data_IF_443476552564
#
_entry.id   IF_443476552564
#
_cell.length_a   1.000
_cell.length_b   1.000
_cell.length_c   1.000
_cell.angle_alpha   90.00
_cell.angle_beta   90.00
_cell.angle_gamma   90.00
#
_symmetry.space_group_name_H-M   'P 1'
#
loop_
_entity.id
_entity.type
_entity.pdbx_description
1 polymer ?
#
# COMPACT_ATOMS: atom_id res chain seq x y z
N UNK A 1 27.99 0.00 31.04
CA UNK A 1 26.63 -0.39 31.60
C UNK A 1 25.52 0.87 31.70
N UNK A 2 24.75 0.04 30.26
CA UNK A 2 23.94 1.24 30.05
C UNK A 2 22.79 1.80 30.64
N UNK A 3 22.54 2.45 31.13
CA UNK A 3 21.27 3.09 31.76
C UNK A 3 20.00 3.29 31.26
N UNK A 4 19.30 2.35 31.61
CA UNK A 4 17.95 2.17 31.10
C UNK A 4 16.64 2.88 31.52
N UNK A 5 16.89 3.90 31.65
CA UNK A 5 16.07 5.00 32.07
C UNK A 5 16.83 6.33 31.11
N UNK A 6 17.39 6.30 30.35
CA UNK A 6 17.80 7.22 29.19
C UNK A 6 16.77 6.81 27.83
N UNK A 7 16.67 5.56 27.58
CA UNK A 7 15.37 4.81 26.63
C UNK A 7 14.11 5.07 27.35
N UNK A 8 13.82 5.19 28.10
CA UNK A 8 12.07 5.92 28.47
C UNK A 8 12.12 6.79 28.29
N UNK A 9 12.66 8.00 28.67
CA UNK A 9 12.83 9.27 28.41
C UNK A 9 12.86 10.09 26.65
N UNK A 10 14.06 9.49 26.25
CA UNK A 10 14.11 10.17 24.59
C UNK A 10 13.65 9.26 23.96
N UNK A 11 12.24 8.99 23.92
CA UNK A 11 11.14 8.02 23.22
C UNK A 11 12.21 7.40 21.71
N UNK A 12 12.45 6.16 22.24
CA UNK A 12 12.71 5.67 20.87
C UNK A 12 12.04 6.13 19.61
N UNK A 13 13.09 6.46 18.92
CA UNK A 13 12.73 6.31 17.20
C UNK A 13 13.21 4.56 17.56
N UNK A 14 12.02 3.98 17.49
CA UNK A 14 11.48 2.75 17.25
C UNK A 14 12.24 2.32 15.80
N UNK A 15 12.36 1.35 15.34
CA UNK A 15 13.07 1.34 13.69
C UNK A 15 11.88 1.86 13.40
N UNK A 16 12.69 2.64 12.47
CA UNK A 16 11.21 2.97 11.39
C UNK A 16 10.60 2.15 10.44
N UNK A 17 9.86 2.12 11.24
CA UNK A 17 8.62 0.74 10.24
C UNK A 17 8.99 0.99 8.72
N UNK A 18 9.22 0.33 8.15
CA UNK A 18 9.58 0.22 6.28
C UNK A 18 8.63 0.48 5.53
N UNK A 19 8.52 2.06 5.89
CA UNK A 19 6.74 2.37 5.88
C UNK A 19 6.47 2.14 3.76
N UNK A 20 7.51 1.25 2.65
CA UNK A 20 7.09 0.14 2.26
C UNK A 20 8.10 -0.76 2.44
N UNK A 21 7.71 -2.22 3.08
CA UNK A 21 8.51 -3.12 2.54
C UNK A 21 8.34 -3.81 1.25
N UNK A 22 9.68 -4.11 0.71
CA UNK A 22 9.94 -4.70 -0.77
C UNK A 22 10.17 -6.08 -0.39
N UNK A 23 9.63 -6.66 -1.18
CA UNK A 23 9.28 -7.98 -1.76
C UNK A 23 9.82 -9.00 -2.33
N UNK A 24 10.38 -10.01 -2.26
CA UNK A 24 11.18 -11.08 -2.70
C UNK A 24 10.11 -11.83 -4.13
N UNK A 25 10.61 -11.65 -5.36
CA UNK A 25 9.71 -11.59 -6.37
C UNK A 25 9.36 -13.32 -6.43
N UNK A 26 7.90 -13.87 -6.34
CA UNK A 26 7.67 -15.08 -6.70
C UNK A 26 7.19 -15.74 -7.89
N UNK A 27 7.03 -14.48 -8.66
CA UNK A 27 6.39 -14.57 -10.32
C UNK A 27 7.73 -14.73 -11.46
N UNK A 28 7.60 -15.96 -12.30
CA UNK A 28 8.09 -15.68 -13.34
C UNK A 28 8.25 -15.36 -14.75
N UNK A 29 8.89 -15.23 -15.98
CA UNK A 29 7.92 -14.95 -16.90
C UNK A 29 7.17 -15.84 -17.52
N UNK A 30 7.21 -17.39 -17.02
CA UNK A 30 6.63 -18.45 -17.29
C UNK A 30 5.23 -18.42 -16.49
N UNK A 31 4.82 -17.70 -15.62
CA UNK A 31 3.32 -17.43 -14.72
C UNK A 31 2.93 -16.14 -15.61
N UNK A 32 3.37 -15.77 -16.77
CA UNK A 32 2.73 -14.76 -17.15
C UNK A 32 2.50 -14.59 -19.17
N UNK A 33 1.29 -14.79 -19.40
CA UNK A 33 0.62 -15.01 -20.52
C UNK A 33 0.45 -13.62 -20.56
N UNK A 34 0.68 -13.35 -22.40
CA UNK A 34 0.30 -12.18 -22.75
C UNK A 34 0.88 -12.25 -24.19
N UNK A 35 -0.27 -11.19 -25.07
CA UNK A 35 0.18 -11.29 -26.44
C UNK A 35 1.17 -11.31 -27.10
N UNK A 36 1.46 -11.53 -28.10
CA UNK A 36 2.91 -11.44 -28.89
C UNK A 36 3.58 -9.78 -29.34
N UNK A 37 2.56 -9.47 -29.40
CA UNK A 37 2.76 -7.55 -29.21
C UNK A 37 3.54 -6.89 -27.64
N UNK A 38 2.85 -7.38 -26.61
CA UNK A 38 3.29 -6.93 -25.41
C UNK A 38 4.31 -7.50 -24.93
N UNK A 39 4.64 -9.23 -25.25
CA UNK A 39 6.09 -9.80 -25.27
C UNK A 39 6.62 -8.94 -25.86
N UNK A 40 7.05 -8.84 -27.48
CA UNK A 40 8.30 -7.82 -27.63
C UNK A 40 8.38 -6.37 -26.89
N UNK A 41 7.10 -5.99 -26.68
CA UNK A 41 7.42 -4.63 -26.26
C UNK A 41 8.58 -5.07 -24.80
N UNK A 42 8.01 -5.97 -23.72
CA UNK A 42 8.67 -6.28 -23.07
C UNK A 42 9.98 -6.52 -22.39
N UNK A 43 10.20 -7.33 -23.79
CA UNK A 43 11.59 -7.81 -24.19
C UNK A 43 12.41 -6.61 -24.61
N UNK A 44 12.03 -5.84 -25.33
CA UNK A 44 12.45 -4.34 -25.75
C UNK A 44 13.10 -3.73 -24.48
N UNK A 45 12.19 -3.29 -23.74
CA UNK A 45 12.74 -3.46 -22.25
C UNK A 45 12.82 -3.34 -21.47
N UNK A 46 13.23 -4.84 -21.15
CA UNK A 46 13.79 -5.71 -20.44
C UNK A 46 15.62 -5.62 -21.17
N UNK A 47 15.33 -5.36 -21.98
CA UNK A 47 17.39 -5.42 -23.01
C UNK A 47 17.16 -3.81 -22.73
N UNK A 48 16.50 -3.20 -22.87
CA UNK A 48 17.00 -1.42 -22.48
C UNK A 48 17.55 -1.79 -21.22
N UNK A 49 16.96 -2.02 -19.89
CA UNK A 49 17.52 -1.89 -18.82
C UNK A 49 18.95 -3.03 -18.51
N UNK A 50 18.89 -4.04 -19.45
CA UNK A 50 20.01 -5.26 -19.13
C UNK A 50 21.52 -4.43 -20.01
N UNK A 51 21.07 -3.49 -20.92
CA UNK A 51 21.79 -3.63 -21.47
C UNK A 51 22.29 -1.22 -21.64
N UNK A 52 21.70 -0.93 -20.35
CA UNK A 52 21.95 0.34 -19.96
C UNK A 52 22.95 0.97 -20.09
N UNK A 53 24.03 0.23 -19.04
CA UNK A 53 25.33 0.67 -19.13
C UNK A 53 26.00 0.99 -20.61
N UNK A 54 25.90 -0.40 -21.53
CA UNK A 54 26.24 -0.42 -22.60
C UNK A 54 25.58 1.05 -23.24
N UNK A 55 24.48 1.17 -23.33
CA UNK A 55 24.15 2.03 -24.57
C UNK A 55 24.58 3.68 -24.13
N UNK A 56 24.29 3.98 -22.29
CA UNK A 56 24.42 5.16 -22.08
C UNK A 56 25.68 5.62 -21.75
N UNK A 57 26.75 5.07 -21.39
CA UNK A 57 28.25 5.01 -20.90
C UNK A 57 29.40 4.21 -21.92
N UNK A 58 29.43 3.35 -22.39
CA UNK A 58 29.80 2.85 -23.35
C UNK A 58 30.05 3.52 -24.87
N UNK A 59 28.15 3.65 -25.17
CA UNK A 59 28.33 4.46 -26.80
C UNK A 59 28.12 5.90 -26.24
N UNK A 60 28.18 6.43 -24.95
CA UNK A 60 28.42 7.95 -24.67
C UNK A 60 26.69 8.54 -24.56
N UNK A 61 26.06 8.07 -24.95
CA UNK A 61 24.42 8.71 -25.10
C UNK A 61 24.42 9.55 -23.75
N UNK A 62 25.15 9.08 -22.53
CA UNK A 62 24.66 10.00 -21.42
C UNK A 62 25.18 11.49 -21.44
N UNK A 63 26.22 11.76 -22.21
CA UNK A 63 27.13 12.79 -22.57
C UNK A 63 25.85 14.05 -23.17
N UNK A 64 25.14 13.42 -24.09
CA UNK A 64 24.21 14.21 -24.74
C UNK A 64 23.18 13.92 -24.51
N UNK A 65 22.54 13.28 -23.54
CA UNK A 65 21.31 12.68 -22.89
C UNK A 65 21.62 12.97 -20.93
N UNK A 66 21.86 14.35 -20.43
CA UNK A 66 22.45 13.87 -19.11
C UNK A 66 21.21 13.79 -18.24
N UNK A 67 19.90 13.83 -18.58
CA UNK A 67 18.97 13.91 -17.55
C UNK A 67 17.98 12.65 -18.39
N UNK A 68 17.14 11.94 -17.15
CA UNK A 68 16.10 10.66 -17.60
C UNK A 68 16.95 9.86 -18.28
N UNK A 69 17.84 9.41 -17.31
CA UNK A 69 18.76 7.99 -17.35
C UNK A 69 17.92 7.11 -17.05
N UNK A 70 17.02 7.44 -15.83
CA UNK A 70 15.96 6.16 -15.41
C UNK A 70 15.06 5.77 -16.21
N UNK A 71 14.75 4.29 -15.62
CA UNK A 71 14.36 3.24 -16.56
C UNK A 71 12.83 3.56 -16.48
N UNK A 72 12.16 4.00 -16.22
CA UNK A 72 10.42 4.29 -16.33
C UNK A 72 9.74 3.70 -17.40
N UNK A 73 9.03 3.08 -16.91
CA UNK A 73 7.65 2.46 -18.01
C UNK A 73 6.21 2.38 -17.25
N UNK A 74 5.88 2.89 -18.10
CA UNK A 74 4.11 2.48 -17.99
C UNK A 74 3.66 1.32 -18.73
N UNK A 75 2.42 0.48 -17.84
CA UNK A 75 1.95 -0.22 -18.37
C UNK A 75 0.43 -0.15 -18.17
N UNK A 76 0.06 -0.02 -19.40
CA UNK A 76 -1.41 0.49 -19.53
C UNK A 76 -1.81 -0.88 -20.53
N UNK A 77 -3.39 -0.44 -19.74
CA UNK A 77 -5.11 -1.31 -20.47
C UNK A 77 -5.78 -1.87 -19.17
N UNK A 78 -6.50 -2.80 -19.63
CA UNK A 78 -7.66 -3.31 -18.92
C UNK A 78 -7.51 -4.09 -17.33
N UNK A 79 -8.06 -3.75 -16.40
CA UNK A 79 -7.95 -4.62 -15.20
C UNK A 79 -7.81 -6.21 -15.56
N UNK A 80 -7.33 -6.79 -14.50
CA UNK A 80 -6.55 -8.66 -14.74
C UNK A 80 -6.00 -8.67 -16.18
N UNK A 81 -5.32 -7.82 -16.85
CA UNK A 81 -4.44 -8.53 -17.56
C UNK A 81 -3.33 -8.71 -17.80
N UNK A 82 -2.52 -8.94 -16.06
CA UNK A 82 -1.21 -9.34 -15.82
C UNK A 82 -0.63 -8.13 -15.65
N UNK A 83 -0.63 -6.89 -15.65
CA UNK A 83 0.03 -5.70 -15.66
C UNK A 83 1.13 -6.53 -13.70
N UNK A 84 0.82 -6.34 -12.81
CA UNK A 84 1.37 -6.43 -11.53
C UNK A 84 2.00 -7.75 -11.58
N UNK A 85 1.88 -9.11 -12.12
CA UNK A 85 2.58 -10.15 -12.01
C UNK A 85 3.74 -9.89 -13.30
N UNK A 86 3.31 -9.06 -14.28
CA UNK A 86 4.73 -8.84 -14.91
C UNK A 86 5.73 -7.81 -14.51
N UNK A 87 5.25 -7.07 -13.64
CA UNK A 87 6.43 -6.51 -12.79
C UNK A 87 6.80 -7.12 -11.78
N UNK A 88 6.18 -7.96 -11.22
CA UNK A 88 6.81 -9.24 -10.44
C UNK A 88 8.15 -9.98 -11.16
N UNK A 89 7.63 -10.60 -12.26
CA UNK A 89 8.48 -11.08 -13.13
C UNK A 89 9.81 -10.45 -13.38
N UNK A 90 9.75 -8.80 -14.11
CA UNK A 90 10.41 -8.53 -14.35
C UNK A 90 11.70 -8.24 -13.29
N UNK A 91 11.19 -7.94 -12.01
CA UNK A 91 11.92 -7.72 -10.31
C UNK A 91 12.71 -8.85 -10.64
N UNK A 92 12.29 -10.47 -11.07
CA UNK A 92 12.59 -11.45 -10.33
C UNK A 92 13.31 -11.74 -12.00
N UNK A 93 13.62 -11.46 -12.70
CA UNK A 93 14.54 -11.56 -14.04
C UNK A 93 15.59 -10.44 -13.91
N UNK A 94 15.80 -9.75 -13.57
CA UNK A 94 16.54 -8.68 -12.94
C UNK A 94 16.92 -8.97 -11.50
N UNK A 95 16.59 -9.97 -10.99
CA UNK A 95 17.51 -10.36 -9.48
C UNK A 95 17.46 -9.58 -8.44
N UNK A 96 16.07 -8.49 -8.59
CA UNK A 96 15.74 -7.01 -7.85
C UNK A 96 15.03 -7.66 -7.06
N UNK A 97 14.52 -6.96 -5.72
CA UNK A 97 13.35 -7.21 -5.05
C UNK A 97 12.27 -5.97 -5.36
N UNK A 98 10.90 -6.55 -5.22
CA UNK A 98 9.90 -5.44 -5.97
C UNK A 98 9.24 -4.66 -4.56
N UNK A 99 9.45 -3.45 -4.97
CA UNK A 99 8.48 -2.19 -4.07
C UNK A 99 7.61 -1.96 -4.41
N UNK A 100 6.34 -2.46 -4.36
CA UNK A 100 5.18 -1.65 -4.62
C UNK A 100 4.13 -1.10 -3.48
N UNK A 101 4.02 -0.02 -4.29
CA UNK A 101 3.04 0.85 -3.68
C UNK A 101 1.64 1.45 -4.09
N UNK A 102 0.84 0.97 -3.06
CA UNK A 102 -0.11 1.74 -3.40
C UNK A 102 -0.99 2.90 -3.09
N UNK A 103 -1.78 4.02 -4.00
CA UNK A 103 -2.40 5.09 -3.48
C UNK A 103 -2.99 4.85 -1.82
N UNK A 104 -3.76 4.19 -1.88
CA UNK A 104 -4.40 3.69 -0.28
C UNK A 104 -2.84 3.38 1.04
N UNK A 105 -2.23 3.25 0.23
CA UNK A 105 -1.18 3.56 1.27
C UNK A 105 0.06 4.77 1.79
N UNK A 106 -0.10 5.19 0.77
CA UNK A 106 0.36 6.87 0.37
C UNK A 106 -0.73 7.91 1.11
N UNK A 107 -1.84 7.69 0.93
CA UNK A 107 -2.63 8.55 1.20
C UNK A 107 -3.11 8.33 3.08
N UNK A 108 -2.79 7.36 3.49
CA UNK A 108 -2.66 7.16 4.47
C UNK A 108 -1.38 7.78 5.34
N UNK A 109 -0.43 7.82 4.73
CA UNK A 109 0.32 8.59 5.48
C UNK A 109 0.68 10.02 4.89
N UNK A 110 -0.18 10.55 3.93
CA UNK A 110 -0.33 11.97 3.52
C UNK A 110 -0.92 12.67 4.63
N UNK A 111 -1.19 12.86 5.67
CA UNK A 111 -2.18 13.75 6.52
C UNK A 111 -1.00 14.80 7.02
N UNK A 112 -0.29 15.49 6.07
CA UNK A 112 0.44 16.69 6.36
C UNK A 112 1.91 16.82 6.00
N UNK A 113 2.57 15.37 5.43
CA UNK A 113 4.12 15.22 5.09
C UNK A 113 4.42 14.32 3.74
N UNK A 114 3.42 14.72 2.61
CA UNK A 114 3.63 14.23 1.46
C UNK A 114 4.69 14.00 0.57
N UNK A 115 5.39 15.28 -0.18
CA UNK A 115 6.09 15.35 -0.52
C UNK A 115 7.59 14.62 0.28
N UNK A 116 7.75 14.59 1.50
CA UNK A 116 8.86 13.51 1.93
C UNK A 116 8.44 12.36 1.97
N UNK A 117 7.46 12.02 2.24
CA UNK A 117 7.04 10.40 1.73
C UNK A 117 7.34 9.71 0.60
N UNK A 118 7.33 10.70 -0.62
CA UNK A 118 7.42 9.65 -1.77
C UNK A 118 9.35 10.32 -2.14
N UNK A 119 9.90 11.00 -1.66
CA UNK A 119 11.28 11.00 -1.24
C UNK A 119 11.67 9.74 -0.99
N UNK A 120 10.81 9.20 0.15
CA UNK A 120 11.19 8.75 1.29
C UNK A 120 11.25 7.33 0.72
N UNK A 121 10.18 6.89 -0.30
CA UNK A 121 10.19 5.51 -1.19
C UNK A 121 11.05 5.81 -2.10
N UNK A 122 11.30 6.41 -3.36
CA UNK A 122 12.44 6.32 -3.95
C UNK A 122 13.66 5.72 -3.61
N UNK A 123 13.79 6.46 -2.36
CA UNK A 123 15.07 6.37 -1.33
C UNK A 123 15.53 4.69 -1.02
N UNK A 124 14.30 4.08 0.02
CA UNK A 124 14.29 2.63 0.04
C UNK A 124 14.32 2.04 -1.22
N UNK A 125 13.62 2.50 -2.24
CA UNK A 125 13.83 1.52 -3.41
C UNK A 125 15.16 1.20 -3.90
N UNK A 126 15.75 2.38 -3.49
CA UNK A 126 17.42 2.55 -3.79
C UNK A 126 18.22 1.86 -2.67
N UNK A 127 18.16 2.10 -1.44
CA UNK A 127 18.84 1.39 -0.69
C UNK A 127 18.40 -0.05 -0.43
N UNK A 128 17.28 -0.70 -0.76
CA UNK A 128 17.04 -2.09 -1.38
C UNK A 128 17.32 -2.58 -2.13
N UNK A 129 17.99 -2.15 -3.19
CA UNK A 129 18.22 -2.36 -4.66
C UNK A 129 17.11 -3.59 -5.35
N UNK A 130 15.73 -2.27 -5.03
CA UNK A 130 14.38 -2.93 -5.65
C UNK A 130 13.92 -2.10 -6.80
N UNK A 131 12.81 -3.08 -7.72
CA UNK A 131 11.98 -2.14 -8.73
C UNK A 131 11.24 -1.42 -7.67
N UNK A 132 10.96 -0.62 -8.56
CA UNK A 132 9.65 -0.04 -7.60
C UNK A 132 8.51 -0.03 -8.40
N UNK A 133 7.58 -0.02 -7.57
CA UNK A 133 6.15 -0.41 -9.16
C UNK A 133 5.08 0.60 -8.35
N UNK A 134 4.10 1.05 -8.99
CA UNK A 134 3.21 2.33 -8.51
C UNK A 134 1.97 1.18 -8.90
N UNK A 135 1.03 0.78 -8.33
CA UNK A 135 0.17 0.25 -8.75
C UNK A 135 -1.24 1.40 -8.86
N UNK A 136 -1.82 1.07 -9.86
CA UNK A 136 -3.37 2.55 -9.50
C UNK A 136 -2.51 3.74 -9.53
N UNK A 137 -1.44 4.05 -10.92
CA UNK A 137 -0.81 4.88 -10.88
C UNK A 137 -1.57 6.52 -11.34
N UNK A 138 -2.58 6.05 -11.76
CA UNK A 138 -3.49 7.16 -12.06
C UNK A 138 -3.94 7.93 -11.25
N UNK A 139 -4.53 7.08 -9.97
CA UNK A 139 -4.63 8.27 -8.79
C UNK A 139 -3.53 8.88 -8.53
N UNK A 140 -2.25 8.40 -8.76
CA UNK A 140 -0.75 9.47 -8.10
C UNK A 140 -0.35 10.27 -9.00
N UNK A 141 -0.20 9.94 -10.40
CA UNK A 141 0.13 10.50 -11.61
C UNK A 141 -0.82 11.44 -12.38
N UNK A 142 -1.78 11.44 -11.59
CA UNK A 142 -2.97 11.95 -12.59
C UNK A 142 -2.75 13.53 -12.90
N UNK A 143 -3.67 14.09 -13.77
CA UNK A 143 -3.80 15.32 -14.12
C UNK A 143 -3.96 16.37 -12.88
N UNK A 144 -2.97 17.48 -13.06
CA UNK A 144 -2.97 18.14 -11.92
C UNK A 144 -4.09 19.35 -12.21
N UNK A 145 -4.40 19.74 -11.13
CA UNK A 145 -5.61 20.55 -11.05
C UNK A 145 -5.27 22.42 -11.31
N UNK A 146 -6.04 22.64 -12.26
CA UNK A 146 -5.57 23.70 -13.01
C UNK A 146 -6.18 25.21 -11.87
N UNK A 147 -7.32 24.83 -11.47
CA UNK A 147 -7.79 26.13 -10.47
C UNK A 147 -7.37 25.51 -8.90
N UNK A 148 -6.86 26.20 -8.34
CA UNK A 148 -6.33 25.53 -6.92
C UNK A 148 -7.12 26.33 -6.07
N UNK A 149 -8.52 25.92 -5.50
CA UNK A 149 -9.44 26.71 -4.84
C UNK A 149 -9.09 25.93 -3.53
N UNK A 150 -8.88 24.89 -3.05
CA UNK A 150 -8.73 23.89 -1.83
C UNK A 150 -7.19 23.53 -1.78
N UNK A 151 -6.67 23.35 -0.08
CA UNK A 151 -5.37 22.81 0.43
C UNK A 151 -5.27 21.54 -0.50
N UNK A 152 -6.11 20.20 -0.04
CA UNK A 152 -6.19 19.58 -0.99
C UNK A 152 -5.66 19.16 -2.65
N UNK A 153 -6.03 20.39 -3.48
CA UNK A 153 -5.65 20.38 -4.39
C UNK A 153 -3.88 20.70 -4.95
N UNK A 154 -3.46 21.52 -4.13
CA UNK A 154 -2.06 22.08 -3.99
C UNK A 154 -1.66 20.75 -3.28
N UNK A 155 -2.01 20.41 -2.42
CA UNK A 155 -1.43 19.06 -1.62
C UNK A 155 -1.25 18.05 -2.93
N UNK A 156 -1.59 17.86 -3.65
CA UNK A 156 -2.04 16.99 -5.25
C UNK A 156 -0.86 17.41 -6.19
N UNK A 157 -0.91 18.70 -6.48
CA UNK A 157 0.00 18.78 -7.07
C UNK A 157 1.16 18.87 -7.00
N UNK A 158 1.33 19.31 -5.24
CA UNK A 158 2.74 19.18 -5.08
C UNK A 158 3.66 17.86 -5.01
N UNK A 159 2.55 17.17 -4.43
CA UNK A 159 3.16 14.98 -5.06
C UNK A 159 3.55 15.14 -6.21
N UNK A 160 2.27 15.29 -7.52
CA UNK A 160 2.95 15.03 -8.66
C UNK A 160 4.54 15.82 -8.94
N UNK A 161 4.62 16.89 -8.52
CA UNK A 161 6.02 17.77 -8.90
C UNK A 161 6.96 17.08 -8.46
N UNK A 162 6.69 16.48 -6.81
CA UNK A 162 7.79 15.76 -6.00
C UNK A 162 8.36 14.49 -7.10
N UNK A 163 7.34 13.81 -7.13
CA UNK A 163 7.23 12.51 -8.24
C UNK A 163 7.90 12.63 -9.40
N UNK A 164 7.38 13.87 -10.03
CA UNK A 164 8.48 14.25 -11.44
C UNK A 164 10.03 14.27 -11.24
N UNK A 165 10.03 14.96 -10.06
CA UNK A 165 11.42 15.54 -9.97
C UNK A 165 12.17 13.78 -9.27
N UNK A 166 11.96 12.91 -8.53
CA UNK A 166 12.66 11.73 -8.17
C UNK A 166 12.49 10.83 -9.41
N UNK A 167 11.90 10.89 -10.34
CA UNK A 167 11.49 10.14 -11.83
C UNK A 167 12.70 10.55 -12.46
N UNK A 168 13.27 11.62 -12.74
CA UNK A 168 14.60 11.91 -12.90
C UNK A 168 15.47 11.50 -12.74
N UNK A 169 15.73 11.65 -10.97
CA UNK A 169 16.95 11.43 -10.51
C UNK A 169 17.20 9.70 -10.00
N UNK A 170 16.31 9.33 -10.02
CA UNK A 170 16.12 7.80 -9.87
C UNK A 170 16.91 6.97 -10.59
N UNK A 171 18.23 6.44 -10.38
CA UNK A 171 18.95 5.16 -10.92
C UNK A 171 18.13 4.00 -11.16
N UNK A 172 17.45 3.58 -10.82
CA UNK A 172 16.37 1.80 -10.75
C UNK A 172 15.89 1.91 -11.72
N UNK A 173 15.07 1.05 -11.76
CA UNK A 173 13.80 0.94 -12.67
C UNK A 173 12.26 1.46 -11.73
N UNK A 174 11.19 1.76 -12.56
CA UNK A 174 10.32 2.28 -12.22
C UNK A 174 9.12 2.05 -13.15
N UNK A 175 8.34 1.12 -12.47
CA UNK A 175 7.10 1.01 -13.38
C UNK A 175 5.42 1.46 -12.43
N UNK A 176 4.97 1.94 -13.77
CA UNK A 176 3.72 2.69 -13.34
C UNK A 176 2.78 1.63 -13.88
N UNK A 177 1.50 1.49 -13.14
CA UNK A 177 0.88 0.45 -13.68
C UNK A 177 -0.77 1.39 -13.67
N UNK A 178 -1.61 1.44 -14.97
CA UNK A 178 -2.78 2.15 -14.56
C UNK A 178 -3.84 1.50 -15.76
N UNK A 179 -4.56 1.65 -15.58
CA UNK A 179 -6.27 0.98 -16.01
C UNK A 179 -6.55 2.64 -17.18
N UNK A 180 -6.29 3.87 -16.76
CA UNK A 180 -6.43 4.21 -17.38
C UNK A 180 -5.48 5.43 -17.76
N UNK A 181 -5.23 5.26 -18.64
CA UNK A 181 -3.69 6.17 -19.40
C UNK A 181 -3.93 7.30 -19.94
N UNK A 182 -5.27 7.70 -19.83
CA UNK A 182 -5.79 8.97 -20.19
C UNK A 182 -5.83 9.92 -19.50
N UNK A 183 -5.50 9.84 -18.20
CA UNK A 183 -5.84 10.95 -17.03
C UNK A 183 -4.07 10.55 -16.36
N UNK A 184 -3.43 10.35 -17.16
CA UNK A 184 -2.06 10.78 -17.09
C UNK A 184 -1.57 11.96 -17.23
N UNK A 185 -1.10 12.71 -16.16
CA UNK A 185 -0.38 14.34 -16.44
C UNK A 185 0.76 14.18 -17.28
N UNK A 186 0.55 15.03 -18.34
CA UNK A 186 1.53 14.89 -19.56
C UNK A 186 2.92 15.20 -19.65
N UNK A 187 3.35 15.42 -18.27
CA UNK A 187 4.49 15.99 -17.89
C UNK A 187 5.14 14.18 -17.67
N UNK A 188 4.38 13.60 -17.18
CA UNK A 188 4.91 12.02 -17.24
C UNK A 188 5.43 11.50 -18.59
N UNK A 189 4.31 11.65 -19.54
CA UNK A 189 4.51 10.96 -21.02
C UNK A 189 6.47 11.71 -21.37
N UNK A 190 7.03 12.77 -20.85
CA UNK A 190 8.10 13.08 -21.70
C UNK A 190 9.05 12.28 -20.33
N UNK A 191 8.55 11.98 -19.32
CA UNK A 191 9.86 11.25 -18.64
C UNK A 191 9.60 9.26 -18.41
N UNK A 192 8.67 9.20 -18.62
CA UNK A 192 8.02 7.44 -19.42
C UNK A 192 8.61 7.61 -20.91
N UNK A 193 9.55 6.66 -21.29
CA UNK A 193 9.84 6.70 -22.65
C UNK A 193 9.55 5.54 -23.03
N UNK A 194 8.88 4.10 -22.12
CA UNK A 194 8.59 3.38 -22.55
C UNK A 194 7.23 2.82 -22.23
N UNK A 195 5.78 3.16 -23.03
CA UNK A 195 4.45 2.37 -22.90
C UNK A 195 4.33 1.37 -23.16
N UNK A 196 4.10 0.45 -22.40
CA UNK A 196 3.46 -0.76 -23.11
C UNK A 196 1.84 -1.23 -22.46
N UNK A 197 1.64 -1.49 -23.64
CA UNK A 197 0.12 -1.91 -23.81
C UNK A 197 -0.65 -2.96 -23.18
N UNK A 198 -1.36 -3.45 -22.16
CA UNK A 198 -1.52 -4.75 -21.94
C UNK A 198 -2.80 -4.78 -22.00
N UNK A 199 -3.08 -5.81 -23.35
CA UNK A 199 -4.37 -6.18 -23.95
C UNK A 199 -4.95 -7.05 -23.81
N UNK A 200 -6.44 -7.40 -23.73
CA UNK A 200 -7.40 -8.10 -23.18
C UNK A 200 -6.78 -9.52 -24.06
N UNK A 201 -6.56 -10.64 -23.46
CA UNK A 201 -6.05 -11.71 -23.93
C UNK A 201 -7.20 -12.54 -25.12
N UNK A 202 -6.13 -12.74 -26.14
CA UNK A 202 -6.92 -13.61 -27.04
C UNK A 202 -7.57 -15.22 -27.00
N UNK A 203 -7.86 -15.90 -27.54
CA UNK A 203 -8.01 -17.32 -27.33
C UNK A 203 -7.27 -18.05 -26.85
N UNK A 204 -6.23 -17.88 -27.55
CA UNK A 204 -4.78 -18.69 -27.43
C UNK A 204 -4.29 -18.44 -25.92
N UNK A 205 -4.01 -16.68 -25.78
CA UNK A 205 -3.55 -17.03 -24.51
C UNK A 205 -4.35 -17.19 -23.42
N UNK A 206 -5.68 -17.18 -23.56
CA UNK A 206 -7.06 -17.26 -22.59
C UNK A 206 -6.68 -18.93 -22.43
N UNK A 207 -6.90 -20.21 -23.27
CA UNK A 207 -6.49 -21.10 -23.17
C UNK A 207 -4.97 -21.57 -22.15
N UNK A 208 -3.94 -20.64 -22.66
CA UNK A 208 -2.88 -20.70 -21.47
C UNK A 208 -3.18 -20.42 -20.45
N UNK A 209 -4.13 -19.37 -19.96
CA UNK A 209 -3.86 -18.81 -18.81
C UNK A 209 -4.79 -19.38 -18.13
N UNK A 210 -5.69 -20.61 -18.38
CA UNK A 210 -6.11 -21.30 -17.41
C UNK A 210 -5.97 -22.78 -17.29
N UNK A 211 -4.70 -23.04 -18.19
CA UNK A 211 -4.07 -23.91 -17.85
C UNK A 211 -3.03 -23.59 -16.97
N UNK A 212 -1.94 -22.10 -16.98
CA UNK A 212 -1.29 -21.72 -15.78
C UNK A 212 -1.77 -21.34 -14.30
N UNK A 213 -3.18 -21.69 -14.63
CA UNK A 213 -3.99 -21.10 -12.89
C UNK A 213 -4.10 -22.45 -12.38
N UNK A 214 -4.11 -23.95 -12.82
CA UNK A 214 -3.73 -25.05 -12.29
C UNK A 214 -2.39 -25.84 -11.71
N UNK A 215 -2.33 -26.54 -10.90
CA UNK A 215 -1.57 -26.98 -10.42
C UNK A 215 -1.50 -28.51 -11.16
N UNK A 216 -0.74 -28.64 -12.18
CA UNK A 216 -0.89 -29.96 -13.30
C UNK A 216 -0.62 -31.54 -12.67
N UNK A 217 -0.38 -31.27 -11.12
CA UNK A 217 -0.13 -32.72 -10.68
C UNK A 217 -1.38 -33.03 -9.68
N UNK A 218 -1.71 -31.38 -9.00
CA UNK A 218 -2.70 -31.53 -7.87
C UNK A 218 -3.91 -31.37 -7.94
N UNK A 219 -4.55 -30.56 -9.13
CA UNK A 219 -5.78 -30.60 -8.93
C UNK A 219 -6.38 -31.14 -10.12
N UNK A 220 -7.44 -32.10 -9.43
CA UNK A 220 -8.39 -33.20 -9.74
C UNK A 220 -8.66 -33.04 -11.34
N UNK A 221 -8.68 -32.96 -12.10
CA UNK A 221 -9.57 -32.42 -13.42
C UNK A 221 -10.32 -33.52 -13.93
N UNK A 222 -11.54 -33.63 -14.34
CA UNK A 222 -12.24 -34.87 -15.44
C UNK A 222 -11.96 -34.40 -16.74
N UNK A 223 -12.06 -35.67 -17.21
CA UNK A 223 -11.61 -35.85 -18.47
C UNK A 223 -12.25 -35.08 -19.87
N UNK A 224 -13.81 -34.76 -19.45
CA UNK A 224 -14.38 -34.13 -19.98
C UNK A 224 -13.71 -32.39 -20.29
N UNK A 225 -12.50 -32.09 -19.40
CA UNK A 225 -12.40 -30.75 -19.50
C UNK A 225 -11.55 -30.03 -20.71
N UNK A 226 -12.00 -29.12 -21.43
CA UNK A 226 -11.46 -28.73 -22.98
C UNK A 226 -11.35 -26.90 -22.46
N UNK A 227 -10.21 -26.75 -22.47
CA UNK A 227 -9.96 -25.40 -21.99
C UNK A 227 -10.12 -23.96 -23.20
N UNK A 228 -9.55 -24.89 -24.29
CA UNK A 228 -9.93 -24.15 -25.75
C UNK A 228 -11.26 -24.17 -26.11
N UNK A 229 -12.15 -25.13 -25.63
CA UNK A 229 -13.37 -24.45 -25.98
C UNK A 229 -13.95 -23.15 -24.94
N UNK A 230 -13.29 -23.62 -23.27
CA UNK A 230 -13.77 -22.25 -22.54
C UNK A 230 -12.95 -21.09 -22.95
N UNK A 231 -12.22 -20.70 -23.85
CA UNK A 231 -11.12 -19.64 -23.95
C UNK A 231 -11.65 -19.07 -25.26
N UNK A 232 -12.56 -19.83 -26.30
CA UNK A 232 -13.58 -19.54 -27.32
C UNK A 232 -15.04 -18.73 -26.94
N UNK A 233 -15.32 -19.28 -26.32
CA UNK A 233 -16.71 -19.16 -25.41
C UNK A 233 -16.79 -18.30 -24.93
N UNK A 234 -15.30 -17.74 -24.06
CA UNK A 234 -15.69 -16.47 -23.32
C UNK A 234 -14.86 -15.67 -23.08
N UNK A 235 -15.06 -14.32 -23.37
CA UNK A 235 -13.83 -13.11 -23.36
C UNK A 235 -13.39 -12.85 -22.20
N UNK A 236 -12.65 -12.71 -21.72
CA UNK A 236 -12.35 -12.85 -20.23
C UNK A 236 -11.07 -12.62 -20.04
N UNK A 237 -10.60 -11.37 -19.30
CA UNK A 237 -9.32 -11.29 -18.50
C UNK A 237 -8.85 -12.55 -17.70
N UNK A 238 -6.94 -12.22 -17.94
CA UNK A 238 -6.55 -13.49 -16.27
C UNK A 238 -7.27 -13.10 -15.46
N UNK A 239 -7.65 -12.12 -14.73
CA UNK A 239 -8.17 -11.83 -13.21
C UNK A 239 -9.59 -12.51 -13.29
N UNK A 240 -10.38 -12.48 -14.33
CA UNK A 240 -11.29 -13.17 -14.23
C UNK A 240 -11.61 -14.57 -14.79
N UNK A 241 -10.55 -15.41 -15.39
CA UNK A 241 -10.33 -16.83 -15.35
C UNK A 241 -9.31 -17.20 -14.52
N UNK A 242 -8.64 -16.15 -13.42
CA UNK A 242 -8.27 -16.97 -11.98
C UNK A 242 -9.49 -17.20 -10.85
N UNK A 243 -10.47 -16.20 -11.12
CA UNK A 243 -11.81 -16.15 -10.14
C UNK A 243 -12.77 -17.36 -10.74
N UNK A 244 -12.52 -17.72 -11.88
CA UNK A 244 -12.84 -18.92 -12.47
C UNK A 244 -13.13 -20.03 -12.17
N UNK A 245 -11.67 -19.93 -12.05
CA UNK A 245 -11.43 -21.20 -11.91
C UNK A 245 -11.63 -21.63 -10.30
N UNK A 246 -10.99 -20.74 -9.13
CA UNK A 246 -11.32 -20.98 -8.01
C UNK A 246 -12.67 -20.67 -7.55
N UNK A 247 -13.60 -20.27 -8.09
CA UNK A 247 -15.24 -20.51 -7.93
C UNK A 247 -15.58 -22.14 -8.43
N UNK A 248 -15.30 -22.74 -10.07
CA UNK A 248 -15.14 -23.60 -10.65
C UNK A 248 -14.63 -25.52 -9.33
N UNK A 249 -13.65 -24.50 -8.54
CA UNK A 249 -13.15 -25.67 -7.56
C UNK A 249 -13.89 -25.67 -6.51
N UNK A 250 -14.86 -24.25 -6.36
CA UNK A 250 -15.35 -24.44 -5.04
C UNK A 250 -16.99 -25.46 -5.04
N UNK A 251 -17.52 -25.25 -6.67
CA UNK A 251 -18.50 -25.71 -6.69
C UNK A 251 -18.11 -27.15 -6.81
N UNK A 252 -17.46 -27.85 -7.36
CA UNK A 252 -17.09 -29.17 -7.20
C UNK A 252 -17.16 -29.84 -6.22
N UNK A 253 -16.47 -28.97 -4.80
CA UNK A 253 -16.42 -29.54 -3.81
C UNK A 253 -17.81 -29.61 -2.92
N UNK A 254 -18.95 -28.87 -3.41
CA UNK A 254 -20.28 -28.80 -2.83
C UNK A 254 -20.82 -29.92 -3.85
N UNK A 255 -20.88 -31.04 -4.83
CA UNK A 255 -21.10 -31.97 -5.07
C UNK A 255 -20.53 -33.48 -4.30
N UNK A 256 -22.39 -34.15 -4.29
CA UNK A 256 -22.47 -35.29 -3.04
C UNK A 256 -21.02 -36.20 -3.45
N UNK A 257 -20.70 -36.93 -2.53
CA UNK A 257 -20.04 -37.60 -2.31
C UNK A 257 -18.51 -37.94 -1.58
N UNK A 258 -17.89 -38.60 -1.54
CA UNK A 258 -16.53 -38.42 -1.00
C UNK A 258 -14.81 -37.27 -1.56
N UNK A 259 -14.73 -36.71 -0.60
CA UNK A 259 -13.90 -35.54 -1.17
C UNK A 259 -12.73 -35.81 -1.91
N UNK A 260 -12.17 -37.36 -2.02
CA UNK A 260 -11.17 -37.97 -2.70
C UNK A 260 -10.88 -38.20 -3.67
N UNK A 261 -12.75 -38.38 -4.07
CA UNK A 261 -13.39 -38.75 -6.06
C UNK A 261 -13.71 -37.71 -6.22
N UNK A 262 -13.80 -36.11 -5.46
CA UNK A 262 -14.37 -35.19 -6.85
C UNK A 262 -12.93 -34.88 -7.44
N UNK A 263 -14.14 -34.63 -8.75
CA UNK A 263 -13.22 -33.76 -9.86
C UNK A 263 -13.62 -32.64 -10.27
N UNK A 264 -12.95 -31.50 -10.39
CA UNK A 264 -13.55 -29.85 -11.45
C UNK A 264 -13.51 -30.79 -12.97
N UNK A 265 -15.04 -30.52 -13.36
CA UNK A 265 -16.18 -31.15 -15.04
C UNK A 265 -15.74 -29.55 -15.64
N UNK A 266 -15.74 -29.83 -16.93
CA UNK A 266 -16.26 -28.54 -17.81
C UNK A 266 -17.02 -27.60 -17.56
N UNK A 267 -18.04 -28.22 -16.74
CA UNK A 267 -19.22 -27.33 -16.57
C UNK A 267 -19.03 -26.72 -15.13
N UNK A 268 -18.14 -27.14 -14.03
CA UNK A 268 -17.85 -26.23 -13.30
C UNK A 268 -17.38 -24.94 -13.67
N UNK A 269 -16.23 -25.21 -14.54
CA UNK A 269 -15.75 -23.79 -15.10
C UNK A 269 -16.21 -22.83 -16.00
N UNK A 270 -17.39 -23.16 -16.54
CA UNK A 270 -18.63 -22.65 -17.29
C UNK A 270 -19.72 -22.08 -16.64
N UNK A 271 -19.80 -22.48 -15.61
CA UNK A 271 -20.43 -21.73 -14.54
C UNK A 271 -19.64 -21.00 -14.28
N UNK A 272 -18.63 -21.36 -13.32
CA UNK A 272 -17.87 -19.88 -12.44
C UNK A 272 -17.52 -18.93 -13.39
N UNK A 273 -17.16 -19.20 -14.93
CA UNK A 273 -16.63 -18.12 -15.74
C UNK A 273 -18.28 -17.44 -15.54
N UNK A 274 -19.45 -18.01 -16.03
CA UNK A 274 -20.52 -17.00 -16.33
C UNK A 274 -20.98 -16.40 -15.00
N UNK A 275 -20.54 -16.40 -13.97
CA UNK A 275 -20.99 -16.24 -12.73
C UNK A 275 -20.14 -14.77 -12.22
N UNK A 276 -18.71 -15.14 -12.61
CA UNK A 276 -17.88 -14.09 -12.66
C UNK A 276 -18.04 -12.56 -13.52
N UNK A 277 -18.78 -13.40 -14.81
CA UNK A 277 -18.88 -12.55 -15.51
C UNK A 277 -19.90 -11.72 -15.63
N UNK A 278 -21.01 -12.08 -14.77
CA UNK A 278 -22.31 -11.89 -14.52
C UNK A 278 -22.28 -11.05 -13.40
N UNK A 279 -21.32 -11.02 -12.64
CA UNK A 279 -21.20 -10.09 -11.42
C UNK A 279 -20.29 -9.23 -11.66
N UNK A 280 -19.94 -8.97 -12.56
CA UNK A 280 -18.82 -7.92 -13.32
C UNK A 280 -19.90 -6.63 -14.02
N UNK A 281 -20.30 -7.51 -14.89
CA UNK A 281 -21.76 -6.99 -15.67
C UNK A 281 -22.73 -5.67 -14.33
N UNK A 282 -23.02 -6.75 -13.21
CA UNK A 282 -23.84 -5.93 -12.58
C UNK A 282 -23.16 -5.18 -11.75
N UNK A 283 -21.87 -5.18 -11.39
CA UNK A 283 -20.81 -3.83 -11.05
C UNK A 283 -21.06 -2.67 -11.94
N UNK A 284 -20.92 -3.05 -13.23
CA UNK A 284 -20.35 -2.30 -14.46
C UNK A 284 -21.86 -1.31 -14.36
N UNK A 285 -23.01 -1.85 -14.46
CA UNK A 285 -24.17 -1.27 -14.43
C UNK A 285 -24.63 -0.52 -13.43
N UNK A 286 -23.86 -1.10 -12.26
CA UNK A 286 -24.63 -0.07 -10.79
C UNK A 286 -24.00 0.86 -10.79
N UNK A 287 -22.32 0.99 -11.78
CA UNK A 287 -21.35 2.14 -11.84
C UNK A 287 -21.95 3.19 -12.60
N UNK A 288 -22.14 2.54 -13.52
CA UNK A 288 -22.55 3.56 -15.29
C UNK A 288 -23.84 3.81 -15.22
N UNK A 289 -24.95 3.36 -14.68
CA UNK A 289 -26.67 3.97 -14.77
C UNK A 289 -26.75 3.32 -15.85
N UNK A 290 -27.93 2.14 -16.43
CA UNK A 290 -28.42 1.33 -17.19
C UNK A 290 -28.44 2.38 -18.42
N UNK A 291 -27.22 2.20 -19.63
CA UNK A 291 -27.76 2.59 -20.89
C UNK A 291 -28.93 2.18 -21.39
N UNK A 292 -30.06 3.27 -21.09
CA UNK A 292 -31.41 2.73 -21.98
C UNK A 292 -31.34 2.48 -23.07
N UNK A 293 -32.20 1.27 -23.66
CA UNK A 293 -32.79 1.46 -24.45
C UNK A 293 -32.85 3.07 -25.31
N UNK A 294 -31.90 2.91 -26.65
CA UNK A 294 -32.49 4.02 -27.67
C UNK A 294 -33.62 4.38 -27.87
N UNK A 295 -34.78 4.02 -27.88
CA UNK A 295 -35.61 4.17 -28.20
C UNK A 295 -37.15 3.70 -27.42
N UNK A 296 -36.44 3.76 -26.03
CA UNK A 296 -37.85 4.01 -25.26
C UNK A 296 -37.98 5.31 -24.51
N UNK A 297 -38.86 5.74 -23.77
CA UNK A 297 -39.36 6.94 -23.42
C UNK A 297 -38.35 8.04 -22.99
N UNK A 298 -37.17 7.50 -23.03
CA UNK A 298 -35.90 8.70 -22.66
C UNK A 298 -35.00 9.02 -23.59
N UNK A 299 -35.35 9.51 -24.60
CA UNK A 299 -34.97 10.63 -25.31
C UNK A 299 -33.93 11.01 -25.05
N UNK A 300 -32.67 11.94 -25.63
CA UNK A 300 -31.81 12.95 -25.29
C UNK A 300 -32.27 13.79 -24.21
N UNK A 301 -33.45 14.20 -24.56
CA UNK A 301 -33.81 15.34 -23.83
C UNK A 301 -34.79 14.74 -22.31
N UNK A 302 -34.99 13.85 -22.39
CA UNK A 302 -35.52 12.80 -21.29
C UNK A 302 -34.83 12.64 -20.11
N UNK A 303 -33.53 12.04 -20.63
CA UNK A 303 -31.95 11.82 -19.86
C UNK A 303 -31.34 13.02 -19.56
N UNK A 304 -31.50 14.43 -19.89
CA UNK A 304 -31.27 15.28 -19.62
C UNK A 304 -31.98 15.61 -18.35
N UNK A 305 -33.07 15.78 -18.32
CA UNK A 305 -33.85 16.21 -17.31
C UNK A 305 -34.12 14.92 -16.36
N UNK A 306 -33.80 13.84 -16.16
CA UNK A 306 -33.88 12.90 -15.58
C UNK A 306 -32.69 12.80 -14.57
N UNK A 307 -31.19 13.04 -15.61
CA UNK A 307 -29.87 13.96 -15.19
C UNK A 307 -29.67 14.96 -14.50
N UNK A 308 -30.50 15.95 -14.48
CA UNK A 308 -31.06 17.23 -14.07
C UNK A 308 -31.42 17.08 -12.41
N UNK A 309 -32.95 16.43 -12.48
CA UNK A 309 -33.42 16.04 -11.00
C UNK A 309 -32.21 15.04 -10.44
N UNK A 310 -31.60 13.86 -10.69
CA UNK A 310 -30.85 13.68 -10.16
C UNK A 310 -29.45 14.16 -9.49
N UNK A 311 -28.80 15.30 -10.39
CA UNK A 311 -28.06 16.24 -9.93
C UNK A 311 -28.72 17.26 -8.92
N UNK A 312 -29.56 17.63 -8.82
CA UNK A 312 -30.75 18.57 -7.68
C UNK A 312 -30.95 17.94 -6.58
N UNK A 313 -31.19 16.44 -6.36
CA UNK A 313 -31.65 15.52 -5.58
C UNK A 313 -30.57 15.67 -4.95
N UNK A 314 -28.85 15.32 -5.76
CA UNK A 314 -27.32 15.29 -5.22
C UNK A 314 -27.38 16.10 -4.33
N UNK A 315 -27.15 17.31 -5.01
CA UNK A 315 -26.83 19.05 -4.57
C UNK A 315 -27.67 18.94 -3.22
N UNK A 316 -28.83 18.67 -2.88
CA UNK A 316 -29.32 18.65 -2.01
C UNK A 316 -29.30 18.14 -1.01
N UNK A 317 -28.85 16.69 -1.27
CA UNK A 317 -28.07 15.63 -0.17
C UNK A 317 -26.92 16.01 0.50
N UNK A 318 -26.00 17.09 -0.33
CA UNK A 318 -25.21 17.60 -0.44
C UNK A 318 -24.96 18.72 0.28
N UNK A 319 -25.88 19.54 -0.01
CA UNK A 319 -25.96 20.91 1.11
C UNK A 319 -26.76 19.89 2.48
N UNK A 320 -27.10 19.16 2.43
CA UNK A 320 -27.92 18.96 3.77
C UNK A 320 -26.69 18.38 4.42
N UNK A 321 -25.40 17.34 3.79
CA UNK A 321 -24.42 17.04 4.80
C UNK A 321 -23.29 18.39 5.22
N UNK A 322 -23.65 19.07 4.11
CA UNK A 322 -22.56 20.52 4.64
C UNK A 322 -22.77 20.91 5.53
N UNK A 323 -24.68 21.33 6.24
CA UNK A 323 -25.06 22.00 6.95
C UNK A 323 -24.79 21.11 7.97
N UNK A 324 -24.73 19.96 8.01
CA UNK A 324 -24.58 19.06 9.33
C UNK A 324 -23.11 18.97 9.42
N UNK A 325 -22.17 19.23 8.61
CA UNK A 325 -20.78 20.09 9.00
C UNK A 325 -20.25 20.73 9.69
N UNK A 326 -21.32 21.57 8.83
CA UNK A 326 -20.77 23.29 9.52
C UNK A 326 -21.13 23.07 10.95
N UNK A 327 -22.57 23.02 10.99
CA UNK A 327 -23.30 22.25 12.40
C UNK A 327 -22.22 21.46 13.45
N UNK A 328 -21.55 20.43 13.25
CA UNK A 328 -20.28 19.96 14.13
C UNK A 328 -19.68 20.43 14.13
N UNK A 329 -18.90 21.13 12.89
CA UNK A 329 -17.44 22.23 12.96
C UNK A 329 -17.77 23.20 14.14
N UNK A 330 -19.18 23.85 14.31
CA UNK A 330 -19.38 24.69 15.02
C UNK A 330 -19.38 24.15 16.83
N UNK A 331 -19.64 23.03 16.79
CA UNK A 331 -19.62 22.67 18.16
C UNK A 331 -17.80 22.32 18.56
N UNK A 332 -17.10 21.61 17.42
CA UNK A 332 -15.71 21.42 17.89
C UNK A 332 -14.75 22.31 18.85
N UNK A 333 -14.57 24.31 18.49
CA UNK A 333 -14.38 25.10 19.78
C UNK A 333 -14.33 24.60 21.23
N UNK A 334 -15.65 23.82 21.48
CA UNK A 334 -16.27 24.13 22.70
C UNK A 334 -15.78 22.45 23.24
N UNK A 335 -16.00 21.70 22.62
CA UNK A 335 -15.01 20.04 22.64
C UNK A 335 -13.88 20.28 22.82
N UNK A 336 -13.23 20.75 21.86
CA UNK A 336 -11.73 21.30 21.70
C UNK A 336 -11.10 22.07 23.44
N UNK A 337 -12.03 23.10 24.12
CA UNK A 337 -11.91 23.96 25.13
C UNK A 337 -12.21 22.89 26.26
N UNK A 338 -13.23 21.88 25.91
CA UNK A 338 -13.51 20.82 27.50
C UNK A 338 -12.24 19.84 27.38
N UNK A 339 -11.96 20.20 26.05
CA UNK A 339 -10.57 18.34 26.35
C UNK A 339 -9.62 19.33 27.02
N UNK A 340 -9.21 20.24 26.37
CA UNK A 340 -7.87 20.92 27.35
C UNK A 340 -7.94 21.52 28.66
N UNK A 341 -9.35 21.81 29.08
CA UNK A 341 -9.78 21.87 30.69
C UNK A 341 -9.65 20.59 31.43
N UNK A 342 -9.98 19.48 30.94
CA UNK A 342 -9.77 18.33 31.19
C UNK A 342 -8.22 17.44 31.43
N UNK A 343 -7.39 18.34 30.10
CA UNK A 343 -6.09 18.10 30.33
C UNK A 343 -5.56 18.64 31.10
N UNK A 344 -5.60 19.60 31.24
CA UNK A 344 -5.27 20.82 32.33
C UNK A 344 -5.56 20.31 33.80
N UNK A 345 -6.45 19.92 33.84
CA UNK A 345 -7.03 19.55 35.18
C UNK A 345 -6.47 17.72 35.86
N UNK A 346 -5.95 17.35 34.61
CA UNK A 346 -5.31 15.60 34.65
C UNK A 346 -3.56 15.58 34.75
N UNK A 347 -2.80 16.77 34.21
CA UNK A 347 -2.17 16.99 34.75
C UNK A 347 -1.41 18.10 35.68
N UNK A 348 -2.57 18.83 36.52
CA UNK A 348 -2.23 19.18 37.73
C UNK A 348 -2.26 17.99 38.91
N UNK A 349 -3.35 16.94 38.27
CA UNK A 349 -3.54 15.87 39.42
C UNK A 349 -2.46 15.21 39.84
N UNK A 350 -1.60 14.93 38.18
CA UNK A 350 -0.52 14.50 38.31
C UNK A 350 0.94 15.54 38.72
N UNK A 351 0.94 16.80 38.84
CA UNK A 351 1.80 17.29 39.34
C UNK A 351 1.76 17.02 40.77
N UNK A 352 0.31 17.04 41.27
CA UNK A 352 0.46 17.16 42.99
C UNK A 352 0.18 15.60 43.41
N UNK A 353 0.28 14.83 42.59
CA UNK A 353 0.87 12.91 43.11
C UNK A 353 2.59 13.20 42.71
N UNK A 354 3.08 13.49 42.01
CA UNK A 354 4.20 13.36 42.42
C UNK A 354 5.01 14.09 42.80
N UNK A 355 4.26 15.30 43.44
CA UNK A 355 5.01 16.58 44.48
C UNK A 355 5.14 15.65 45.85
N UNK A 356 3.87 14.86 46.39
CA UNK A 356 3.66 14.25 47.13
C UNK A 356 4.02 13.25 47.33
N UNK A 357 4.86 12.38 46.37
CA UNK A 357 5.47 10.83 46.23
C UNK A 357 6.54 11.49 46.25
N UNK A 358 7.26 12.70 46.21
CA UNK A 358 8.54 13.35 46.34
C UNK A 358 9.07 13.68 47.31
N UNK A 359 8.13 13.97 48.20
CA UNK A 359 7.84 14.50 49.93
C UNK A 359 7.50 13.55 50.93
N UNK A 360 7.36 12.15 50.56
CA UNK A 360 6.90 10.88 50.57
C UNK A 360 8.23 10.17 50.85
N UNK A 361 8.78 10.30 49.96
CA UNK A 361 10.13 10.01 49.65
C UNK A 361 11.18 10.06 50.40
N UNK A 362 11.45 12.04 50.01
CA UNK A 362 12.69 12.77 51.11
C UNK A 362 11.85 12.01 52.81
N UNK A 363 10.99 12.01 52.83
CA UNK A 363 10.66 11.76 54.46
C UNK A 363 10.93 10.55 54.76
N UNK A 364 10.99 9.36 54.27
CA UNK A 364 11.25 8.18 54.36
C UNK A 364 12.45 8.15 53.86
N UNK A 365 14.11 8.71 53.23
CA UNK A 365 15.01 8.73 53.12
C UNK A 365 15.62 9.19 54.13
N UNK A 366 15.03 10.62 55.13
CA UNK A 366 15.43 11.38 56.41
C UNK A 366 15.36 10.13 57.56
N UNK A 367 13.86 9.58 57.51
CA UNK A 367 13.96 8.30 58.66
C UNK A 367 15.10 7.35 58.50
N UNK A 368 15.44 6.73 57.40
CA UNK A 368 16.27 5.83 57.42
C UNK A 368 17.54 6.44 57.28
N UNK A 369 18.59 7.46 57.62
CA UNK A 369 19.50 8.16 57.81
C UNK A 369 19.31 8.43 59.42
N UNK A 370 18.36 8.47 60.04
CA UNK A 370 18.17 8.86 61.39
C UNK A 370 18.46 7.74 62.07
N UNK A 371 17.68 6.65 61.20
CA UNK A 371 17.89 5.11 62.13
C UNK A 371 19.33 4.30 61.78
N UNK A 372 19.66 4.84 60.81
CA UNK A 372 21.29 4.25 60.59
C UNK A 372 22.46 4.85 61.26
N UNK A 373 22.12 6.26 61.71
CA UNK A 373 22.52 7.11 62.79
C UNK A 373 22.46 6.62 64.16
N UNK A 374 21.82 6.33 64.79
CA UNK A 374 21.36 5.93 65.67
C UNK A 374 22.30 3.82 65.50
N UNK A 375 21.52 3.62 64.96
CA UNK A 375 22.44 1.70 65.02
C UNK A 375 24.01 2.62 64.95
N UNK A 376 24.56 3.49 64.24
CA UNK A 376 25.66 3.41 64.19
C UNK A 376 26.57 3.77 65.30
N UNK A 377 25.44 4.93 66.34
CA UNK A 377 25.96 5.19 67.49
C UNK A 377 25.85 3.98 68.97
N UNK A 378 24.94 2.98 68.73
CA UNK A 378 24.85 2.03 69.50
C UNK A 378 25.83 0.78 69.04
N UNK A 379 26.56 0.83 67.79
CA UNK A 379 27.40 -0.01 67.54
C UNK A 379 28.85 0.43 68.23
N UNK A 380 29.30 1.50 67.78
CA UNK A 380 30.54 2.10 68.57
C UNK A 380 30.09 2.45 69.96
N UNK A 381 29.24 2.43 70.79
CA UNK A 381 29.07 2.69 72.36
C UNK A 381 29.50 1.06 72.57
N UNK A 382 28.61 0.02 72.23
CA UNK A 382 29.04 -1.35 72.12
C UNK A 382 30.76 -1.72 71.86
N UNK A 383 31.16 -1.20 70.44
CA UNK A 383 33.06 -1.25 70.30
C UNK A 383 33.48 -0.53 71.56
N UNK A 384 33.23 0.50 72.16
CA UNK A 384 33.88 1.08 72.92
C UNK A 384 34.06 0.83 74.05
N UNK A 385 32.50 -0.46 74.98
CA UNK A 385 32.37 -1.31 75.71
C UNK A 385 33.64 -2.31 76.26
N UNK A 386 33.25 -3.18 74.49
CA UNK A 386 34.61 -4.08 74.31
C UNK A 386 36.03 -4.25 74.58
N UNK A 387 36.12 -2.60 73.94
CA UNK A 387 37.76 -2.46 74.07
C UNK A 387 37.90 -2.19 75.23
N UNK A 388 37.22 -1.50 76.10
CA UNK A 388 37.21 -1.03 77.36
C UNK A 388 37.23 -2.61 78.73
N UNK A 389 36.80 -3.29 78.25
CA UNK A 389 36.22 -4.57 79.04
C UNK A 389 37.99 -5.41 78.59
N UNK A 390 38.13 -5.56 77.65
CA UNK A 390 39.57 -5.96 77.04
C UNK A 390 40.45 -5.51 77.55
N UNK A 391 40.52 -3.79 77.34
CA UNK A 391 41.99 -3.50 78.33
C UNK A 391 42.18 -3.89 79.69
N UNK A 392 40.96 -3.84 80.42
CA UNK A 392 40.75 -4.31 81.64
C UNK A 392 41.13 -5.84 81.91
N UNK A 393 40.65 -6.30 81.35
CA UNK A 393 41.28 -8.16 81.23
C UNK A 393 42.81 -7.76 80.89
N UNK A 394 43.29 -7.33 80.29
CA UNK A 394 44.96 -7.50 79.99
C UNK A 394 45.86 -6.46 81.04
N UNK A 395 45.32 -5.81 82.02
CA UNK A 395 45.64 -4.92 83.53
C UNK A 395 46.02 -5.78 84.50
N UNK A 396 44.63 -7.24 84.60
CA UNK A 396 45.11 -8.13 85.68
C UNK A 396 45.97 -9.44 85.24
#
# INVERSE_FOLDING_TARGET
>A
MANPLRDLFFGGMGPRRDLVAAMAPRRTFDDVILPQGTVRALNYALTQIRKHDLIFNHWGLAERHATGLGLAFNFAGPPGTGKTICAEAIAHALRKKLLVVRYAEMESMWAGETGKNVATVFRSAAEQDAVLFFDEADAIAGRRFTSVSRGYEREANTVVNVLLKELEEFPGVVIFATNLAANFDPAFERRIRTHILFEMPGPDEREQIWRVQLHARKTPLAEDVNFRALAEEFDASGGDIKNAVLKAAQIATTEPGPDAEKKIHQRHFAEGIRDVVAAKRVMEQSLFGAEADPYGAAGPVGQLVTRQESLEDNLSTFAQRLIEVEDQAASLPEVLERMATTQAETDQHLAEALQTMATERAAAEAGWRRQARTTLYVALGALAVAIGAVATALLQ
#
